data_IF_952743225638
#
_entry.id   IF_952743225638
#
_cell.length_a   1.000
_cell.length_b   1.000
_cell.length_c   1.000
_cell.angle_alpha   90.00
_cell.angle_beta   90.00
_cell.angle_gamma   90.00
#
_symmetry.space_group_name_H-M   'P 1'
#
loop_
_entity.id
_entity.type
_entity.pdbx_description
1 polymer ?
#
# COMPACT_ATOMS: atom_id res chain seq x y z
N UNK A 1 -6.20 -7.40 -10.68
CA UNK A 1 -4.84 -6.98 -11.20
C UNK A 1 -5.31 -5.17 -11.11
N UNK A 2 -4.45 -4.14 -10.51
CA UNK A 2 -4.75 -2.81 -10.52
C UNK A 2 -4.05 -2.43 -11.82
N UNK A 3 -2.84 -2.48 -12.00
CA UNK A 3 -1.69 -2.33 -12.54
C UNK A 3 0.05 -2.66 -11.87
N UNK A 4 0.72 -2.34 -12.88
CA UNK A 4 2.37 -2.70 -12.22
C UNK A 4 3.27 -1.57 -12.45
N UNK A 5 3.73 -1.30 -11.05
CA UNK A 5 4.96 0.13 -11.16
C UNK A 5 6.37 -0.73 -11.26
N UNK A 6 7.46 0.83 -11.05
CA UNK A 6 8.57 0.08 -10.79
C UNK A 6 9.25 -1.16 -10.50
N UNK A 7 8.67 -1.08 -8.49
CA UNK A 7 9.07 -2.04 -8.28
C UNK A 7 7.71 -3.28 -7.75
N UNK A 8 6.74 -3.69 -8.34
CA UNK A 8 6.32 -4.68 -8.17
C UNK A 8 4.52 -4.11 -8.86
N UNK A 9 3.38 -4.91 -8.58
CA UNK A 9 2.25 -5.16 -8.64
C UNK A 9 1.32 -4.70 -7.69
N UNK A 10 0.26 -3.83 -8.36
CA UNK A 10 -1.00 -3.70 -7.38
C UNK A 10 -2.30 -4.85 -7.51
N UNK A 11 -3.15 -4.99 -6.48
CA UNK A 11 -4.13 -5.71 -6.78
C UNK A 11 -5.42 -5.44 -5.98
N UNK A 12 -6.65 -5.25 -6.09
CA UNK A 12 -6.94 -4.97 -5.36
C UNK A 12 -7.98 -6.06 -4.85
N UNK A 13 -8.01 -5.99 -3.90
CA UNK A 13 -8.28 -6.97 -2.59
C UNK A 13 -9.73 -6.69 -1.75
N UNK A 14 -10.33 -7.85 -1.23
CA UNK A 14 -11.42 -7.32 -0.44
C UNK A 14 -10.57 -7.78 0.80
N UNK A 15 -10.99 -7.33 1.73
CA UNK A 15 -10.43 -7.33 3.46
C UNK A 15 -11.90 -7.40 3.92
N UNK A 16 -12.04 -8.26 4.77
CA UNK A 16 -13.03 -8.38 6.18
C UNK A 16 -12.79 -7.11 7.08
N UNK A 17 -13.94 -6.76 7.36
CA UNK A 17 -13.86 -5.06 8.14
C UNK A 17 -13.62 -4.16 7.79
N UNK A 18 -12.76 -4.17 6.69
CA UNK A 18 -12.42 -2.95 5.68
C UNK A 18 -13.05 -2.63 4.00
N UNK A 19 -13.34 -3.81 3.39
CA UNK A 19 -14.19 -3.67 2.20
C UNK A 19 -13.37 -3.63 1.46
N UNK A 20 -13.39 -2.93 0.58
CA UNK A 20 -12.60 -3.26 -1.22
C UNK A 20 -11.10 -2.59 -0.48
N UNK A 21 -9.88 -2.81 -0.63
CA UNK A 21 -8.34 -2.55 -0.34
C UNK A 21 -7.59 -2.49 -1.70
N UNK A 22 -6.45 -2.00 -1.79
CA UNK A 22 -5.41 -2.23 -2.74
C UNK A 22 -3.97 -2.73 -1.74
N UNK A 23 -3.45 -3.77 -2.36
CA UNK A 23 -2.23 -4.37 -1.61
C UNK A 23 -1.14 -4.46 -2.95
N UNK A 24 -0.18 -3.97 -2.42
CA UNK A 24 1.22 -3.61 -3.52
C UNK A 24 1.79 -4.69 -2.70
N UNK A 25 2.56 -5.50 -3.65
CA UNK A 25 3.59 -6.67 -3.73
C UNK A 25 4.48 -6.32 -4.80
N UNK A 26 5.59 -6.18 -3.42
CA UNK A 26 6.98 -5.71 -4.32
C UNK A 26 7.98 -7.25 -3.87
N UNK A 27 9.01 -7.05 -4.02
CA UNK A 27 10.16 -7.70 -3.22
C UNK A 27 10.81 -7.49 -2.13
N UNK A 28 11.12 -8.13 -1.12
CA UNK A 28 11.39 -7.43 -0.31
C UNK A 28 12.83 -6.80 0.01
N UNK A 29 13.74 -7.23 -0.68
CA UNK A 29 14.96 -6.60 -0.74
C UNK A 29 14.68 -4.89 -1.49
N UNK A 30 13.89 -4.72 -2.32
CA UNK A 30 13.11 -3.27 -2.74
C UNK A 30 12.45 -2.52 -1.70
N UNK A 31 12.12 -3.11 -0.43
CA UNK A 31 11.22 -2.49 0.03
C UNK A 31 11.83 -1.39 1.49
N UNK A 32 12.01 0.02 1.26
CA UNK A 32 12.45 0.81 1.83
C UNK A 32 11.62 1.10 3.19
N UNK A 33 12.29 0.56 4.39
CA UNK A 33 11.56 0.74 5.61
C UNK A 33 11.02 1.74 6.01
N UNK A 34 12.52 3.06 5.93
CA UNK A 34 12.64 4.02 6.20
C UNK A 34 11.65 5.38 5.79
N UNK A 35 11.31 5.04 4.26
CA UNK A 35 10.37 5.93 3.67
C UNK A 35 8.93 5.60 3.91
N UNK A 36 8.79 4.06 4.04
CA UNK A 36 7.33 3.60 4.85
C UNK A 36 6.78 4.51 6.14
N UNK A 37 7.95 4.27 6.97
CA UNK A 37 7.75 4.69 7.90
C UNK A 37 7.38 5.88 8.63
N UNK A 38 7.96 6.67 7.66
CA UNK A 38 8.40 8.39 7.13
C UNK A 38 6.92 8.69 6.62
N UNK A 39 6.11 7.91 5.62
CA UNK A 39 4.96 8.18 4.66
C UNK A 39 3.93 7.85 5.86
N UNK A 40 3.67 6.76 6.68
CA UNK A 40 3.32 6.70 7.90
C UNK A 40 3.19 8.02 8.87
N UNK A 41 3.90 8.44 9.57
CA UNK A 41 4.06 9.59 9.92
C UNK A 41 3.90 10.61 9.82
N UNK A 42 3.84 10.84 8.59
CA UNK A 42 3.32 12.19 7.69
C UNK A 42 1.95 12.29 7.66
N UNK A 43 1.43 10.95 7.44
CA UNK A 43 -0.40 10.87 7.43
C UNK A 43 -1.22 10.29 9.00
N UNK A 44 -0.17 10.30 9.66
CA UNK A 44 -0.98 9.89 10.55
C UNK A 44 -1.60 10.70 11.48
N UNK A 45 -2.79 11.28 11.74
CA UNK A 45 -3.78 11.72 12.49
C UNK A 45 -4.37 12.86 11.80
N UNK A 46 -3.61 12.97 10.10
CA UNK A 46 -4.04 13.68 9.21
C UNK A 46 -4.86 13.36 7.88
N UNK A 47 -6.37 13.72 8.15
CA UNK A 47 -6.88 13.28 6.81
C UNK A 47 -6.28 14.37 5.44
N UNK A 48 -5.45 13.71 4.65
CA UNK A 48 -5.29 14.35 3.50
C UNK A 48 -5.54 13.80 2.32
N UNK A 49 -7.02 14.23 1.21
CA UNK A 49 -7.69 13.88 -0.06
C UNK A 49 -6.13 13.83 -0.86
N UNK A 50 -5.01 14.30 -1.10
CA UNK A 50 -3.51 14.01 -1.74
C UNK A 50 -2.70 12.91 -1.36
N UNK A 51 -2.92 12.22 -0.11
CA UNK A 51 -1.77 11.14 0.06
C UNK A 51 -2.86 10.29 0.32
N UNK A 52 -1.78 8.41 0.09
CA UNK A 52 -2.80 8.15 0.23
C UNK A 52 -2.72 7.41 1.77
N UNK A 53 -3.52 6.67 2.07
CA UNK A 53 -3.96 5.95 3.42
C UNK A 53 -3.19 4.39 3.13
N UNK A 54 -2.48 4.81 4.41
CA UNK A 54 -1.47 2.94 4.03
C UNK A 54 -2.40 2.40 5.48
N UNK A 55 -2.17 1.57 5.74
CA UNK A 55 -2.74 0.70 6.60
C UNK A 55 -2.29 -0.24 7.60
N UNK A 56 -0.90 -1.53 6.41
CA UNK A 56 -0.41 -2.38 7.08
C UNK A 56 0.89 -2.29 6.23
N UNK A 57 1.99 -2.70 6.53
CA UNK A 57 2.79 -3.44 5.90
C UNK A 57 3.07 -5.24 6.37
N UNK A 58 3.66 -6.20 5.27
CA UNK A 58 3.84 -7.40 6.16
C UNK A 58 4.69 -7.94 5.17
N UNK A 59 5.84 -8.70 5.91
CA UNK A 59 6.77 -9.23 5.00
C UNK A 59 6.98 -10.54 5.50
N UNK A 60 7.60 -11.27 4.18
CA UNK A 60 7.88 -12.98 4.60
C UNK A 60 8.93 -13.68 3.78
N UNK A 61 9.71 -12.93 3.94
CA UNK A 61 11.37 -13.11 3.81
C UNK A 61 11.39 -12.78 1.92
N UNK A 62 10.57 -12.89 0.99
CA UNK A 62 10.79 -13.11 0.03
C UNK A 62 9.93 -11.59 -0.77
N UNK A 63 8.62 -11.18 -0.46
CA UNK A 63 7.72 -10.45 -0.37
C UNK A 63 7.37 -9.11 0.60
N UNK A 64 7.36 -7.93 0.34
CA UNK A 64 6.65 -6.84 1.13
C UNK A 64 5.25 -7.02 0.52
N UNK A 65 4.06 -6.71 1.31
CA UNK A 65 2.95 -6.70 0.83
C UNK A 65 2.62 -5.19 1.97
N UNK A 66 1.83 -4.59 1.17
CA UNK A 66 1.55 -2.83 1.52
C UNK A 66 0.10 -2.92 1.67
N UNK A 67 -1.15 -2.84 2.24
CA UNK A 67 -2.19 -2.78 2.22
C UNK A 67 -2.63 -1.25 2.06
N UNK A 68 -3.29 -0.63 1.86
CA UNK A 68 -3.73 0.69 1.35
C UNK A 68 -4.75 0.99 1.05
N UNK A 69 -5.36 2.08 0.88
CA UNK A 69 -6.70 2.38 0.54
C UNK A 69 -6.85 2.24 -0.93
N UNK A 70 -7.54 1.50 -1.63
CA UNK A 70 -7.78 1.76 -3.01
C UNK A 70 -8.72 3.23 -3.71
N UNK A 71 -7.78 3.70 -4.55
CA UNK A 71 -8.20 5.10 -5.44
C UNK A 71 -9.01 4.35 -6.50
N UNK A 72 -10.14 4.83 -6.18
CA UNK A 72 -11.59 4.41 -7.89
C UNK A 72 -11.77 5.77 -8.60
N UNK A 73 -10.79 6.15 -8.74
CA UNK A 73 -10.72 7.70 -9.91
C UNK A 73 -9.82 6.79 -11.05
N UNK A 74 -11.30 6.24 -11.74
CA UNK A 74 -10.93 5.52 -12.74
C UNK A 74 -10.43 6.23 -14.07
N UNK A 75 -9.66 5.57 -15.21
CA UNK A 75 -9.20 6.22 -16.22
C UNK A 75 -10.49 6.56 -17.31
#
# INVERSE_FOLDING_TARGET
>A
MLGKGAFGRVYQVYKEGSGVIAAKVMKEEEFDYVEWQTGIKLTKDVQNPFVLKYFTATMNGEYAIILMEYANLGV
#
